data_IF_179996660173
#
_entry.id   IF_179996660173
#
_cell.length_a   1.000
_cell.length_b   1.000
_cell.length_c   1.000
_cell.angle_alpha   90.00
_cell.angle_beta   90.00
_cell.angle_gamma   90.00
#
_symmetry.space_group_name_H-M   'P 1'
#
loop_
_entity.id
_entity.type
_entity.pdbx_description
1 polymer ?
#
# COMPACT_ATOMS: atom_id res chain seq x y z
N UNK A 1 -33.63 -36.24 -30.96
CA UNK A 1 -33.10 -35.91 -29.40
C UNK A 1 -32.02 -36.78 -29.19
N UNK A 2 -31.27 -36.50 -28.82
CA UNK A 2 -30.38 -37.85 -28.03
C UNK A 2 -30.25 -37.18 -26.61
N UNK A 3 -29.64 -38.28 -25.90
CA UNK A 3 -29.72 -38.38 -24.48
C UNK A 3 -28.87 -37.07 -23.92
N UNK A 4 -28.04 -36.41 -24.33
CA UNK A 4 -27.06 -35.07 -23.53
C UNK A 4 -28.24 -33.83 -24.19
N UNK A 5 -29.01 -33.84 -25.07
CA UNK A 5 -30.10 -32.80 -25.35
C UNK A 5 -31.39 -33.04 -24.59
N UNK A 6 -31.53 -34.07 -23.81
CA UNK A 6 -32.95 -34.83 -22.52
C UNK A 6 -32.18 -34.04 -21.47
N UNK A 7 -30.84 -34.29 -21.12
CA UNK A 7 -30.40 -34.30 -19.84
C UNK A 7 -30.58 -32.57 -19.70
N UNK A 8 -30.10 -32.09 -20.98
CA UNK A 8 -29.88 -30.21 -20.74
C UNK A 8 -31.46 -29.80 -20.86
N UNK A 9 -32.74 -30.29 -21.49
CA UNK A 9 -33.88 -29.94 -21.42
C UNK A 9 -34.50 -30.15 -20.06
N UNK A 10 -34.08 -31.26 -19.23
CA UNK A 10 -34.46 -31.54 -17.45
C UNK A 10 -33.59 -30.79 -16.37
N UNK A 11 -32.38 -30.63 -16.85
CA UNK A 11 -31.57 -29.23 -16.48
C UNK A 11 -32.40 -27.89 -16.46
N UNK A 12 -32.91 -26.97 -17.39
CA UNK A 12 -33.65 -26.26 -17.82
C UNK A 12 -34.99 -26.59 -17.10
N UNK A 13 -35.95 -27.39 -17.33
CA UNK A 13 -37.10 -28.28 -16.32
C UNK A 13 -36.82 -28.08 -14.74
N UNK A 14 -35.49 -27.90 -14.37
CA UNK A 14 -34.88 -28.28 -12.99
C UNK A 14 -35.39 -29.28 -12.18
N UNK A 15 -35.59 -30.55 -12.77
CA UNK A 15 -35.49 -31.77 -12.98
C UNK A 15 -34.24 -32.87 -12.46
N UNK A 16 -33.63 -32.37 -11.73
CA UNK A 16 -32.73 -33.17 -11.63
C UNK A 16 -32.16 -34.61 -11.29
N UNK A 17 -33.32 -35.27 -11.37
CA UNK A 17 -33.77 -36.24 -10.74
C UNK A 17 -33.58 -36.69 -12.58
N UNK A 18 -34.56 -36.73 -13.76
CA UNK A 18 -34.02 -36.88 -14.67
C UNK A 18 -32.79 -36.41 -15.66
N UNK A 19 -32.26 -35.44 -15.06
CA UNK A 19 -31.10 -34.86 -15.47
C UNK A 19 -30.11 -36.14 -15.33
N UNK A 20 -30.02 -36.61 -14.31
CA UNK A 20 -29.12 -37.14 -13.87
C UNK A 20 -28.87 -38.94 -14.16
N UNK A 21 -30.69 -39.72 -14.65
CA UNK A 21 -30.98 -40.23 -15.04
C UNK A 21 -30.32 -40.07 -17.00
N UNK A 22 -30.90 -39.15 -17.57
CA UNK A 22 -30.24 -38.98 -18.76
C UNK A 22 -28.48 -38.75 -19.09
N UNK A 23 -27.78 -38.50 -17.96
CA UNK A 23 -26.61 -38.19 -18.26
C UNK A 23 -25.82 -39.31 -17.98
N UNK A 24 -26.06 -40.20 -17.68
CA UNK A 24 -25.61 -41.88 -17.42
C UNK A 24 -26.02 -42.63 -18.82
N UNK A 25 -27.09 -42.18 -19.34
CA UNK A 25 -27.88 -42.78 -20.66
C UNK A 25 -26.73 -42.19 -21.66
N UNK A 26 -26.63 -40.56 -21.67
CA UNK A 26 -25.55 -40.26 -22.41
C UNK A 26 -24.04 -41.01 -22.96
N UNK A 27 -23.78 -40.76 -21.47
CA UNK A 27 -22.42 -41.60 -21.17
C UNK A 27 -22.58 -42.85 -21.87
N UNK A 28 -23.47 -43.75 -22.27
CA UNK A 28 -23.29 -44.99 -22.46
C UNK A 28 -23.70 -44.97 -24.25
N UNK A 29 -25.06 -44.55 -24.92
CA UNK A 29 -24.82 -44.39 -26.28
C UNK A 29 -24.72 -43.43 -26.95
N UNK A 30 -24.51 -42.21 -26.40
CA UNK A 30 -23.97 -40.88 -27.29
C UNK A 30 -22.84 -41.05 -27.79
N UNK A 31 -22.64 -40.21 -29.05
CA UNK A 31 -21.36 -40.28 -29.66
C UNK A 31 -20.17 -39.24 -28.74
N UNK A 32 -19.05 -39.46 -29.21
CA UNK A 32 -17.92 -38.73 -28.32
C UNK A 32 -17.94 -37.55 -28.66
N UNK A 33 -18.40 -36.70 -29.96
CA UNK A 33 -18.58 -35.52 -30.36
C UNK A 33 -19.52 -34.87 -29.69
N UNK A 34 -20.65 -35.64 -29.14
CA UNK A 34 -22.18 -35.46 -28.84
C UNK A 34 -21.61 -34.82 -27.11
N UNK A 35 -20.48 -36.19 -26.68
CA UNK A 35 -20.24 -36.18 -25.26
C UNK A 35 -19.49 -35.11 -25.04
N UNK A 36 -18.39 -34.35 -25.97
CA UNK A 36 -17.93 -33.05 -25.70
C UNK A 36 -18.63 -31.67 -26.29
N UNK A 37 -19.37 -31.75 -26.82
CA UNK A 37 -20.08 -30.64 -26.82
C UNK A 37 -21.00 -30.20 -25.06
N UNK A 38 -21.32 -31.75 -24.74
CA UNK A 38 -22.19 -31.30 -23.01
C UNK A 38 -21.15 -31.10 -22.33
N UNK A 39 -20.26 -31.86 -22.06
CA UNK A 39 -19.15 -31.45 -21.23
C UNK A 39 -18.42 -29.78 -21.33
N UNK A 40 -17.98 -29.54 -22.27
CA UNK A 40 -17.78 -27.72 -22.73
C UNK A 40 -19.18 -27.18 -21.89
N UNK A 41 -20.87 -27.45 -22.62
CA UNK A 41 -21.74 -26.62 -22.06
C UNK A 41 -21.72 -27.05 -20.43
N UNK A 42 -21.20 -27.81 -19.93
CA UNK A 42 -21.62 -27.93 -18.15
C UNK A 42 -20.47 -27.81 -17.57
N UNK A 43 -19.61 -27.57 -18.42
CA UNK A 43 -18.42 -26.69 -17.38
C UNK A 43 -18.52 -25.16 -17.41
N UNK A 44 -18.80 -24.89 -18.73
CA UNK A 44 -19.49 -23.09 -18.60
C UNK A 44 -20.27 -22.64 -18.26
N UNK A 45 -21.32 -23.63 -17.40
CA UNK A 45 -22.13 -23.32 -16.01
C UNK A 45 -22.13 -24.00 -14.88
N UNK A 46 -20.87 -24.16 -14.70
CA UNK A 46 -20.32 -24.81 -13.17
C UNK A 46 -20.05 -25.79 -13.04
N UNK A 47 -21.14 -27.06 -13.74
CA UNK A 47 -21.17 -28.26 -13.70
C UNK A 47 -19.91 -29.74 -13.59
N UNK A 48 -18.77 -28.94 -12.93
CA UNK A 48 -17.59 -29.68 -12.90
C UNK A 48 -17.57 -31.05 -13.01
N UNK A 49 -18.16 -31.70 -11.78
CA UNK A 49 -18.02 -32.80 -11.89
C UNK A 49 -18.57 -33.77 -12.95
N UNK A 50 -19.58 -33.42 -13.39
CA UNK A 50 -20.18 -34.01 -14.63
C UNK A 50 -19.19 -34.07 -16.05
N UNK A 51 -18.84 -32.79 -16.32
CA UNK A 51 -17.67 -32.09 -17.27
C UNK A 51 -16.75 -32.91 -16.96
N UNK A 52 -15.97 -33.22 -15.98
CA UNK A 52 -14.98 -34.56 -15.92
C UNK A 52 -15.33 -35.80 -16.34
N UNK A 53 -16.32 -36.44 -15.77
CA UNK A 53 -17.13 -37.65 -15.92
C UNK A 53 -16.95 -37.44 -17.11
N UNK A 54 -17.20 -36.60 -18.39
CA UNK A 54 -17.88 -37.02 -19.49
C UNK A 54 -16.37 -37.21 -19.75
N UNK A 55 -15.13 -36.21 -19.72
CA UNK A 55 -14.10 -36.13 -20.24
C UNK A 55 -13.24 -36.85 -20.14
N UNK A 56 -12.88 -37.39 -18.94
CA UNK A 56 -12.64 -38.99 -18.59
C UNK A 56 -12.80 -40.21 -19.58
N UNK A 57 -13.94 -40.16 -19.52
CA UNK A 57 -15.04 -41.02 -20.93
C UNK A 57 -14.34 -40.98 -22.47
N UNK A 58 -14.07 -39.87 -22.64
CA UNK A 58 -13.87 -39.35 -24.07
C UNK A 58 -12.23 -39.32 -24.53
N UNK A 59 -11.37 -39.12 -23.42
CA UNK A 59 -10.49 -38.84 -23.37
C UNK A 59 -9.41 -39.29 -24.61
N UNK A 60 -9.90 -41.22 -24.62
CA UNK A 60 -9.23 -41.73 -25.85
C UNK A 60 -9.13 -41.24 -26.98
N UNK A 61 -10.20 -40.58 -27.40
CA UNK A 61 -10.69 -40.54 -28.53
C UNK A 61 -9.99 -38.75 -28.80
N UNK A 62 -10.61 -37.75 -27.94
CA UNK A 62 -10.21 -36.45 -27.92
C UNK A 62 -9.17 -36.17 -27.12
N UNK A 63 -7.67 -36.11 -27.38
CA UNK A 63 -6.80 -35.97 -26.21
C UNK A 63 -6.94 -34.81 -25.64
N UNK A 64 -7.39 -33.68 -26.34
CA UNK A 64 -7.08 -32.29 -26.08
C UNK A 64 -8.19 -31.91 -24.92
N UNK A 65 -9.09 -32.88 -24.96
CA UNK A 65 -9.72 -32.78 -23.79
C UNK A 65 -9.07 -32.85 -22.44
N UNK A 66 -7.59 -33.65 -22.21
CA UNK A 66 -6.97 -32.87 -20.85
C UNK A 66 -6.31 -31.68 -20.59
N UNK A 67 -6.52 -30.95 -21.60
CA UNK A 67 -6.34 -29.11 -21.24
C UNK A 67 -7.46 -28.97 -20.16
N UNK A 68 -9.03 -29.40 -20.33
CA UNK A 68 -9.91 -28.88 -19.96
C UNK A 68 -10.02 -30.03 -18.47
N UNK A 69 -9.24 -31.22 -18.34
CA UNK A 69 -9.49 -31.89 -17.11
C UNK A 69 -8.29 -31.24 -16.05
N UNK A 70 -7.39 -30.78 -16.81
CA UNK A 70 -6.32 -29.45 -16.65
C UNK A 70 -7.07 -28.65 -15.75
N UNK A 71 -7.90 -27.98 -16.16
CA UNK A 71 -8.03 -26.43 -15.64
C UNK A 71 -9.30 -27.15 -14.93
N UNK A 72 -10.41 -28.01 -14.88
CA UNK A 72 -11.42 -28.09 -13.90
C UNK A 72 -10.35 -28.90 -12.56
N UNK A 73 -8.83 -29.67 -12.76
CA UNK A 73 -8.42 -30.06 -11.31
C UNK A 73 -7.42 -28.59 -10.87
N UNK A 74 -7.27 -27.81 -11.51
CA UNK A 74 -6.84 -26.51 -10.89
C UNK A 74 -7.74 -25.89 -10.20
N UNK A 75 -9.02 -25.22 -10.57
CA UNK A 75 -10.16 -24.83 -9.97
C UNK A 75 -10.41 -26.00 -8.70
N UNK A 76 -10.47 -27.17 -8.66
CA UNK A 76 -10.66 -27.86 -7.80
C UNK A 76 -9.14 -27.78 -6.51
N UNK A 77 -8.30 -27.04 -6.75
CA UNK A 77 -7.12 -26.77 -6.04
C UNK A 77 -5.92 -28.22 -6.19
N UNK A 78 -6.28 -28.84 -7.31
CA UNK A 78 -5.52 -30.29 -7.60
C UNK A 78 -4.30 -30.01 -8.27
N UNK A 79 -3.29 -29.05 -8.11
CA UNK A 79 -2.24 -28.78 -8.81
C UNK A 79 -1.75 -29.73 -9.25
N UNK A 80 -1.01 -31.13 -8.95
CA UNK A 80 -0.89 -32.35 -9.17
C UNK A 80 -1.55 -32.78 -10.27
N UNK A 81 -2.81 -33.14 -9.52
CA UNK A 81 -3.72 -34.25 -11.17
C UNK A 81 -3.71 -32.95 -12.33
N UNK A 82 -3.83 -31.50 -12.28
CA UNK A 82 -3.57 -30.69 -13.19
C UNK A 82 -2.21 -30.76 -13.97
N UNK A 83 -1.38 -30.94 -13.46
CA UNK A 83 -0.05 -31.02 -14.22
C UNK A 83 -0.04 -32.62 -14.99
N UNK A 84 -1.03 -33.75 -14.14
CA UNK A 84 -0.38 -35.12 -14.71
C UNK A 84 -1.11 -34.87 -16.06
N UNK A 85 -2.49 -34.13 -15.93
CA UNK A 85 -3.29 -34.08 -17.59
C UNK A 85 -2.21 -33.50 -18.65
N UNK A 86 -1.75 -32.34 -18.13
CA UNK A 86 -0.95 -31.55 -19.19
C UNK A 86 0.61 -32.41 -19.59
N UNK A 87 0.92 -33.20 -18.91
CA UNK A 87 1.56 -34.12 -19.33
C UNK A 87 1.99 -34.72 -20.75
N UNK A 88 0.07 -35.41 -20.41
CA UNK A 88 -0.27 -35.86 -21.63
C UNK A 88 -0.43 -35.36 -23.08
N UNK A 89 -0.46 -34.23 -23.37
CA UNK A 89 0.02 -33.34 -24.74
C UNK A 89 1.13 -32.71 -24.74
N UNK A 90 1.48 -33.72 -25.81
CA UNK A 90 2.59 -33.66 -26.39
C UNK A 90 2.98 -32.13 -27.47
N UNK A 91 3.95 -31.77 -27.55
CA UNK A 91 4.55 -30.47 -28.68
C UNK A 91 3.96 -30.73 -29.70
N UNK A 92 3.46 -31.82 -30.51
CA UNK A 92 3.63 -31.80 -31.16
C UNK A 92 1.68 -32.01 -31.75
N UNK A 93 1.06 -31.39 -30.73
CA UNK A 93 -0.26 -30.82 -30.60
C UNK A 93 -0.58 -29.58 -31.07
N UNK A 94 -1.60 -29.37 -31.61
CA UNK A 94 -1.99 -28.19 -31.74
C UNK A 94 -2.15 -27.12 -30.41
N UNK A 95 -2.81 -27.75 -29.69
CA UNK A 95 -3.15 -27.40 -28.23
C UNK A 95 -1.70 -27.16 -27.19
N UNK A 96 -0.34 -27.78 -27.48
CA UNK A 96 0.72 -27.53 -26.60
C UNK A 96 1.25 -26.13 -26.37
N UNK A 97 0.28 -25.06 -26.89
CA UNK A 97 0.77 -23.44 -26.50
C UNK A 97 -0.32 -23.17 -25.39
N UNK A 98 -1.37 -23.96 -25.72
CA UNK A 98 -2.42 -23.59 -24.75
C UNK A 98 -1.80 -24.48 -23.25
N UNK A 99 -1.04 -25.25 -23.69
CA UNK A 99 -0.98 -25.94 -22.18
C UNK A 99 0.51 -25.64 -21.14
N UNK A 100 1.19 -25.08 -22.52
CA UNK A 100 2.33 -24.01 -21.59
C UNK A 100 1.55 -22.93 -20.93
N UNK A 101 0.99 -22.48 -21.29
CA UNK A 101 0.48 -21.27 -20.94
C UNK A 101 -0.21 -21.95 -19.59
N UNK A 102 -1.20 -22.96 -19.73
CA UNK A 102 -2.28 -22.99 -18.09
C UNK A 102 -0.70 -23.70 -16.93
N UNK A 103 0.43 -24.24 -17.58
CA UNK A 103 1.11 -24.72 -16.77
C UNK A 103 2.22 -23.40 -16.22
N UNK A 104 2.23 -22.39 -17.29
CA UNK A 104 2.41 -21.07 -16.27
C UNK A 104 2.06 -20.53 -15.54
N UNK A 105 0.58 -20.51 -15.70
CA UNK A 105 -0.65 -20.24 -14.41
C UNK A 105 -0.77 -21.18 -13.08
N UNK A 106 -0.35 -22.30 -13.53
CA UNK A 106 -0.01 -23.42 -12.40
C UNK A 106 1.39 -23.16 -11.18
N UNK A 107 2.16 -22.87 -12.37
CA UNK A 107 3.49 -22.59 -11.68
C UNK A 107 3.33 -20.89 -10.47
N UNK A 108 2.66 -20.44 -11.12
CA UNK A 108 2.35 -18.87 -10.91
C UNK A 108 1.67 -18.99 -9.47
N UNK A 109 0.61 -20.07 -9.45
CA UNK A 109 -0.09 -19.89 -8.28
C UNK A 109 1.01 -20.59 -7.35
N UNK A 110 1.98 -21.66 -7.60
CA UNK A 110 2.63 -22.03 -6.50
C UNK A 110 3.77 -21.49 -5.89
N UNK A 111 3.74 -20.15 -6.73
CA UNK A 111 4.34 -18.76 -6.11
C UNK A 111 6.10 -19.42 -6.84
N UNK A 112 6.37 -19.97 -7.75
CA UNK A 112 7.41 -20.61 -8.91
C UNK A 112 7.13 -19.94 -10.01
N UNK A 113 7.48 -18.15 -9.80
CA UNK A 113 6.93 -17.44 -10.86
C UNK A 113 7.73 -16.95 -11.85
N UNK A 114 9.48 -17.51 -11.53
CA UNK A 114 10.50 -18.23 -12.37
C UNK A 114 10.56 -19.60 -13.81
N UNK A 115 9.82 -19.96 -12.94
CA UNK A 115 9.00 -21.30 -13.48
C UNK A 115 8.07 -21.03 -14.65
N UNK A 116 7.33 -20.17 -14.21
CA UNK A 116 6.07 -19.62 -15.04
C UNK A 116 6.41 -18.91 -16.42
N UNK A 117 7.24 -18.11 -16.17
CA UNK A 117 8.47 -17.42 -16.87
C UNK A 117 8.69 -18.60 -17.64
N UNK A 118 9.38 -19.32 -17.89
CA UNK A 118 10.27 -19.99 -18.21
C UNK A 118 9.11 -20.94 -19.53
N UNK A 119 7.41 -21.00 -19.39
CA UNK A 119 7.18 -21.87 -19.98
C UNK A 119 6.15 -20.60 -20.93
N UNK A 120 5.71 -19.62 -20.92
CA UNK A 120 5.81 -18.37 -21.25
C UNK A 120 6.63 -18.22 -22.51
N UNK A 121 8.16 -18.26 -22.09
CA UNK A 121 9.13 -17.87 -23.14
C UNK A 121 9.12 -19.54 -24.21
N UNK A 122 9.02 -20.86 -23.44
CA UNK A 122 8.95 -21.92 -24.38
C UNK A 122 7.42 -21.77 -25.37
N UNK A 123 6.71 -21.21 -24.86
CA UNK A 123 5.33 -20.88 -25.73
C UNK A 123 5.24 -20.16 -26.54
N UNK A 124 6.12 -19.14 -26.64
CA UNK A 124 6.68 -18.26 -27.32
C UNK A 124 7.46 -18.52 -28.74
N UNK A 125 7.95 -19.60 -28.84
CA UNK A 125 8.75 -20.16 -29.80
C UNK A 125 7.80 -20.77 -30.58
N UNK A 126 6.50 -21.32 -30.00
CA UNK A 126 5.08 -22.06 -31.09
C UNK A 126 4.31 -20.76 -31.68
N UNK A 127 3.95 -19.52 -31.08
CA UNK A 127 2.99 -18.82 -31.31
C UNK A 127 3.17 -17.14 -30.60
N UNK A 128 3.04 -16.46 -31.26
CA UNK A 128 3.30 -14.89 -31.46
C UNK A 128 1.78 -14.27 -30.56
N UNK A 129 1.49 -15.36 -30.47
CA UNK A 129 -0.03 -14.24 -29.47
C UNK A 129 -0.24 -13.08 -28.57
N UNK A 130 -0.42 -12.37 -28.58
CA UNK A 130 -0.23 -11.16 -27.69
C UNK A 130 -0.73 -11.42 -26.11
N UNK A 131 -1.28 -12.18 -25.90
CA UNK A 131 -1.87 -12.66 -24.35
C UNK A 131 -0.72 -13.00 -23.98
N UNK A 132 0.15 -13.95 -25.10
CA UNK A 132 1.56 -14.73 -24.12
C UNK A 132 2.34 -13.91 -23.95
N UNK A 133 2.32 -12.75 -24.87
CA UNK A 133 3.63 -11.42 -24.59
C UNK A 133 3.13 -10.74 -23.69
N UNK A 134 1.80 -10.25 -22.92
CA UNK A 134 1.44 -9.93 -22.21
C UNK A 134 1.50 -10.28 -20.30
N UNK A 135 1.21 -12.06 -20.26
CA UNK A 135 1.60 -12.89 -19.47
C UNK A 135 2.85 -12.90 -19.01
N UNK A 136 3.86 -13.22 -20.02
CA UNK A 136 4.98 -12.83 -19.75
C UNK A 136 5.74 -11.31 -19.43
N UNK A 137 5.64 -10.63 -19.77
CA UNK A 137 5.25 -9.20 -19.21
C UNK A 137 4.86 -9.00 -17.88
N UNK A 138 3.90 -9.28 -17.22
CA UNK A 138 3.44 -9.47 -16.23
C UNK A 138 4.42 -10.57 -15.20
N UNK A 139 4.78 -11.33 -15.92
CA UNK A 139 5.80 -12.23 -14.67
C UNK A 139 7.05 -11.65 -14.42
N UNK A 140 7.49 -10.97 -15.94
CA UNK A 140 8.82 -9.89 -15.85
C UNK A 140 8.17 -9.01 -14.76
N UNK A 141 7.91 -8.35 -14.77
CA UNK A 141 7.37 -7.23 -13.59
C UNK A 141 7.00 -7.72 -12.31
N UNK A 142 6.56 -8.94 -11.78
CA UNK A 142 6.78 -9.74 -10.80
C UNK A 142 8.35 -9.99 -9.93
N UNK A 143 9.03 -10.24 -11.19
CA UNK A 143 9.94 -10.79 -10.75
C UNK A 143 11.56 -9.94 -10.69
N UNK A 144 10.65 -8.64 -10.65
CA UNK A 144 11.53 -7.32 -10.91
C UNK A 144 12.38 -7.11 -12.32
N UNK A 145 12.07 -7.46 -13.25
CA UNK A 145 12.41 -7.54 -14.69
C UNK A 145 11.91 -6.36 -15.27
N UNK A 146 12.01 -5.51 -14.65
CA UNK A 146 11.10 -3.90 -15.25
C UNK A 146 11.21 -3.86 -16.42
N UNK A 147 12.25 -3.74 -17.08
CA UNK A 147 13.11 -3.18 -19.00
C UNK A 147 12.46 -3.93 -19.57
N UNK A 148 12.54 -5.66 -19.19
CA UNK A 148 11.68 -6.69 -19.87
C UNK A 148 10.07 -6.59 -20.13
N UNK A 149 9.82 -6.49 -18.83
CA UNK A 149 8.49 -5.99 -18.65
C UNK A 149 7.80 -4.64 -19.74
N UNK A 150 8.82 -3.53 -19.45
CA UNK A 150 8.55 -2.50 -20.76
C UNK A 150 8.34 -3.08 -22.23
N UNK A 151 9.72 -3.63 -22.30
CA UNK A 151 9.90 -3.75 -23.71
C UNK A 151 8.56 -5.05 -24.27
N UNK A 152 8.42 -6.19 -23.37
CA UNK A 152 7.25 -6.70 -23.36
C UNK A 152 5.41 -6.10 -24.09
N UNK A 153 5.66 -5.12 -22.79
CA UNK A 153 3.82 -3.94 -23.00
C UNK A 153 3.86 -3.39 -24.21
N UNK A 154 5.56 -2.67 -24.59
CA UNK A 154 4.85 -1.70 -25.79
C UNK A 154 5.19 -2.50 -26.63
N UNK A 155 5.03 -3.85 -26.89
CA UNK A 155 4.95 -4.39 -28.14
C UNK A 155 3.43 -4.65 -28.81
N UNK A 156 2.59 -4.70 -27.63
CA UNK A 156 1.41 -5.03 -27.89
C UNK A 156 0.05 -3.66 -27.84
N UNK A 157 -0.50 -3.94 -28.71
CA UNK A 157 -1.95 -2.94 -28.94
C UNK A 157 -2.40 -2.58 -27.30
N UNK A 158 -2.73 -1.86 -26.35
CA UNK A 158 -3.22 -1.13 -25.35
C UNK A 158 -4.49 -1.46 -25.44
N UNK A 159 -5.42 -1.14 -26.53
CA UNK A 159 -6.80 -1.46 -26.43
C UNK A 159 -7.41 -2.77 -26.80
N UNK A 160 -6.36 -3.57 -28.02
CA UNK A 160 -6.94 -5.04 -28.02
C UNK A 160 -6.29 -5.72 -26.71
N UNK A 161 -5.45 -5.28 -25.88
CA UNK A 161 -5.18 -6.08 -24.34
C UNK A 161 -6.47 -5.60 -23.59
N UNK A 162 -6.76 -4.46 -23.37
CA UNK A 162 -7.40 -3.78 -22.55
C UNK A 162 -9.24 -4.15 -22.80
N UNK A 163 -9.51 -4.52 -23.92
CA UNK A 163 -10.86 -5.17 -24.51
C UNK A 163 -11.00 -6.82 -23.92
N UNK A 164 -9.54 -7.24 -23.85
CA UNK A 164 -9.68 -8.93 -23.77
C UNK A 164 -9.40 -8.98 -22.21
N UNK A 165 -8.30 -8.28 -21.20
CA UNK A 165 -7.85 -8.35 -19.99
C UNK A 165 -8.73 -7.52 -19.10
N UNK A 166 -9.36 -6.60 -19.38
CA UNK A 166 -9.24 -5.29 -18.26
C UNK A 166 -8.20 -4.27 -18.00
N UNK A 167 -7.01 -4.99 -18.57
CA UNK A 167 -5.66 -4.16 -18.30
C UNK A 167 -5.04 -3.06 -18.78
N UNK A 168 -4.66 -1.83 -18.59
CA UNK A 168 -4.06 -1.01 -19.53
C UNK A 168 -2.48 -1.86 -19.58
N UNK A 169 -1.65 -1.82 -20.65
CA UNK A 169 -0.17 -1.60 -20.82
C UNK A 169 0.31 -0.15 -20.54
N UNK A 170 -0.38 0.64 -20.93
CA UNK A 170 0.15 2.13 -20.74
C UNK A 170 0.51 2.00 -19.38
N UNK A 171 -0.73 2.09 -18.51
CA UNK A 171 -0.57 1.80 -17.11
C UNK A 171 0.63 1.42 -16.24
N UNK A 172 0.66 -0.51 -17.13
CA UNK A 172 1.72 -1.04 -16.51
C UNK A 172 3.25 -0.63 -17.09
N UNK A 173 3.44 -0.07 -17.76
CA UNK A 173 4.60 0.61 -18.42
C UNK A 173 4.65 1.84 -17.55
N UNK A 174 3.88 2.59 -17.21
CA UNK A 174 4.01 3.44 -15.86
C UNK A 174 4.45 3.10 -14.90
N UNK A 175 3.97 1.76 -14.20
CA UNK A 175 4.65 1.42 -12.91
C UNK A 175 5.95 1.15 -13.35
N UNK A 176 6.11 -0.17 -13.96
CA UNK A 176 7.74 -0.18 -14.06
C UNK A 176 8.59 0.75 -14.44
N UNK A 177 8.55 1.60 -15.01
CA UNK A 177 8.67 3.10 -15.31
C UNK A 177 9.26 3.51 -13.52
N UNK A 178 8.25 3.46 -12.53
CA UNK A 178 8.42 4.23 -11.38
C UNK A 178 9.37 3.22 -10.88
N UNK A 179 9.18 1.82 -10.95
CA UNK A 179 10.09 1.20 -10.33
C UNK A 179 11.55 1.45 -10.36
N UNK A 180 11.36 1.83 -11.69
CA UNK A 180 13.27 2.15 -12.31
C UNK A 180 13.77 3.09 -12.15
N UNK A 181 12.66 4.06 -11.13
CA UNK A 181 13.06 5.59 -10.80
C UNK A 181 12.81 6.40 -11.70
N UNK A 182 12.76 6.09 -13.17
CA UNK A 182 12.35 7.00 -14.34
C UNK A 182 10.74 7.94 -14.06
N UNK A 183 10.97 8.15 -13.27
CA UNK A 183 9.31 9.29 -12.88
C UNK A 183 8.86 9.90 -13.82
N UNK A 184 9.34 10.65 -14.63
CA UNK A 184 8.81 11.63 -15.95
C UNK A 184 8.45 10.65 -16.79
N UNK A 185 9.28 9.31 -17.30
CA UNK A 185 8.43 8.43 -18.45
C UNK A 185 7.08 7.92 -17.54
N UNK A 186 7.20 7.25 -16.28
CA UNK A 186 6.40 7.06 -15.54
C UNK A 186 4.85 7.74 -15.36
N UNK A 187 4.98 8.95 -15.26
CA UNK A 187 4.03 9.99 -15.38
C UNK A 187 3.68 10.26 -16.97
N UNK A 188 4.33 10.04 -18.04
CA UNK A 188 3.79 10.35 -19.00
C UNK A 188 2.76 9.06 -19.69
N UNK A 189 3.48 7.78 -19.36
CA UNK A 189 2.91 7.04 -19.37
C UNK A 189 1.06 6.46 -18.48
N UNK A 190 1.21 6.80 -17.19
CA UNK A 190 -0.01 6.89 -16.33
C UNK A 190 -0.92 8.09 -16.87
N UNK A 191 -0.85 8.86 -17.45
CA UNK A 191 -0.89 10.14 -18.49
C UNK A 191 -1.94 9.45 -19.38
N UNK A 192 -1.06 9.03 -19.74
CA UNK A 192 -1.75 8.25 -21.32
C UNK A 192 -2.76 7.45 -20.91
N UNK A 193 -2.49 6.30 -19.86
CA UNK A 193 -3.39 5.72 -19.20
C UNK A 193 -5.31 6.02 -18.99
N UNK A 194 -4.49 7.27 -17.78
CA UNK A 194 -5.83 8.18 -17.58
C UNK A 194 -6.74 8.97 -18.75
N UNK A 195 -6.12 9.37 -19.56
CA UNK A 195 -6.10 9.63 -21.17
C UNK A 195 -7.66 8.86 -21.75
N UNK A 196 -7.06 7.19 -21.88
CA UNK A 196 -8.02 6.49 -22.36
C UNK A 196 -9.03 6.18 -21.51
N UNK A 197 -9.00 5.89 -20.82
CA UNK A 197 -9.89 5.27 -19.48
C UNK A 197 -9.45 6.19 -17.92
N UNK A 198 -10.73 6.33 -17.55
CA UNK A 198 -10.09 6.87 -15.80
C UNK A 198 -10.32 5.62 -15.11
N UNK A 199 -9.38 5.11 -14.17
CA UNK A 199 -8.84 4.08 -13.14
C UNK A 199 -8.20 5.29 -11.84
N UNK A 200 -9.38 5.01 -10.87
CA UNK A 200 -8.68 5.32 -9.50
C UNK A 200 -7.28 5.12 -9.12
N UNK A 201 -6.98 3.57 -9.50
CA UNK A 201 -5.98 3.35 -8.73
C UNK A 201 -4.80 4.02 -9.60
N UNK A 202 -5.01 4.19 -11.04
CA UNK A 202 -3.64 4.88 -11.72
C UNK A 202 -3.73 6.76 -11.40
N UNK A 203 -5.47 7.06 -11.41
CA UNK A 203 -5.33 8.74 -10.30
C UNK A 203 -4.55 8.92 -9.32
N UNK A 204 -4.16 7.51 -8.35
CA UNK A 204 -3.56 7.96 -7.31
C UNK A 204 -1.74 8.08 -7.56
N UNK A 205 -1.59 6.94 -7.65
CA UNK A 205 -0.21 6.30 -7.88
C UNK A 205 0.09 7.79 -9.07
N UNK A 206 -0.45 8.30 -9.74
CA UNK A 206 0.51 9.28 -10.70
C UNK A 206 0.44 10.60 -9.82
N UNK A 207 -0.37 10.38 -8.84
CA UNK A 207 -0.87 11.91 -7.29
C UNK A 207 0.32 11.82 -6.71
N UNK A 208 0.40 10.32 -6.30
CA UNK A 208 2.01 9.85 -5.77
C UNK A 208 3.12 10.28 -6.00
N UNK A 209 3.21 9.83 -7.08
CA UNK A 209 4.61 10.32 -8.44
C UNK A 209 4.97 11.76 -8.42
N UNK A 210 3.42 12.51 -8.78
CA UNK A 210 3.75 14.42 -8.62
C UNK A 210 4.21 14.45 -7.17
N UNK A 211 3.73 13.86 -6.05
CA UNK A 211 3.91 14.57 -5.12
C UNK A 211 5.33 14.61 -4.62
N UNK A 212 5.96 12.95 -5.10
CA UNK A 212 7.08 12.78 -4.72
C UNK A 212 8.36 14.05 -5.39
N UNK A 213 7.77 13.82 -6.75
CA UNK A 213 8.42 14.90 -7.41
C UNK A 213 8.05 16.62 -7.30
N UNK A 214 8.01 16.50 -6.02
CA UNK A 214 7.67 18.24 -5.48
C UNK A 214 6.43 19.03 -6.14
N UNK A 215 6.16 18.10 -7.42
CA UNK A 215 4.86 19.05 -8.51
C UNK A 215 3.63 19.27 -7.79
N UNK A 216 3.74 19.56 -6.80
CA UNK A 216 2.72 19.68 -5.73
C UNK A 216 1.03 19.78 -6.45
N UNK A 217 0.77 21.07 -7.40
CA UNK A 217 0.01 21.37 -8.07
C UNK A 217 -0.92 20.42 -8.98
N UNK A 218 0.51 19.73 -9.60
CA UNK A 218 -0.33 18.56 -10.68
C UNK A 218 -0.49 16.90 -9.28
N UNK A 219 0.09 17.04 -8.48
CA UNK A 219 -1.07 16.23 -7.44
C UNK A 219 -1.99 16.28 -7.06
N UNK A 220 -2.47 17.74 -6.78
CA UNK A 220 -3.49 17.80 -6.36
C UNK A 220 -4.54 17.76 -7.05
N UNK A 221 -4.39 18.02 -8.66
CA UNK A 221 -4.75 18.00 -9.51
C UNK A 221 -5.45 16.47 -9.59
N UNK A 222 -4.77 15.54 -9.70
CA UNK A 222 -5.17 14.10 -9.47
C UNK A 222 -5.74 13.39 -8.35
N UNK A 223 -5.53 13.60 -7.52
CA UNK A 223 -6.17 13.64 -5.77
C UNK A 223 -7.38 14.44 -6.02
N UNK A 224 -7.67 15.57 -6.51
CA UNK A 224 -9.42 16.06 -6.66
C UNK A 224 -9.88 15.62 -7.88
N UNK A 225 -9.98 14.63 -8.66
CA UNK A 225 -9.86 14.05 -9.36
C UNK A 225 -10.79 12.65 -8.69
N UNK A 226 -9.75 12.19 -8.28
CA UNK A 226 -10.29 10.64 -7.09
C UNK A 226 -11.52 11.50 -6.15
N UNK A 227 -11.27 12.62 -5.20
CA UNK A 227 -12.28 13.33 -4.48
C UNK A 227 -13.62 13.72 -5.34
N UNK A 228 -13.72 13.46 -6.70
CA UNK A 228 -14.53 14.29 -7.10
C UNK A 228 -15.68 12.35 -7.95
N UNK A 229 -15.14 12.06 -8.33
CA UNK A 229 -15.55 11.16 -9.23
C UNK A 229 -15.52 9.40 -7.96
N UNK A 230 -14.65 9.30 -7.41
CA UNK A 230 -14.60 8.49 -6.73
C UNK A 230 -14.00 8.08 -5.01
N UNK A 231 -15.02 9.22 -4.65
CA UNK A 231 -15.00 9.66 -3.16
C UNK A 231 -14.69 8.36 -2.00
N UNK A 232 -15.17 7.33 -2.55
CA UNK A 232 -15.21 6.25 -2.00
C UNK A 232 -14.15 5.44 -1.83
N UNK A 233 -13.10 5.52 -2.66
CA UNK A 233 -11.66 5.33 -2.40
C UNK A 233 -11.04 5.47 -1.58
N UNK A 234 -10.47 4.53 -1.05
CA UNK A 234 -9.54 4.27 0.40
C UNK A 234 -8.24 5.15 0.18
N UNK A 235 -7.93 5.56 1.45
CA UNK A 235 -6.21 5.94 0.78
C UNK A 235 -5.81 7.34 0.79
N UNK A 236 -7.05 8.12 0.05
CA UNK A 236 -6.20 9.37 -0.79
C UNK A 236 -6.07 10.02 -0.29
N UNK A 237 -7.01 10.27 1.14
CA UNK A 237 -6.99 11.75 1.40
C UNK A 237 -5.95 12.14 2.24
N UNK A 238 -5.16 10.91 3.07
CA UNK A 238 -3.91 11.56 3.95
C UNK A 238 -3.09 12.18 2.28
N UNK A 239 -2.63 11.86 1.54
CA UNK A 239 -1.96 12.26 0.42
C UNK A 239 -2.50 13.36 -0.51
N UNK A 240 -3.49 13.89 -0.54
CA UNK A 240 -4.32 14.89 -0.93
C UNK A 240 -4.01 16.03 -0.43
N UNK A 241 -4.20 15.99 1.58
CA UNK A 241 -3.97 16.99 2.69
C UNK A 241 -2.70 17.12 2.56
N UNK A 242 -1.72 16.34 2.43
CA UNK A 242 -0.71 16.58 2.43
C UNK A 242 0.21 17.66 1.03
N UNK A 243 -0.35 16.83 -0.17
CA UNK A 243 -0.66 17.90 -1.30
C UNK A 243 -0.61 19.34 -0.94
N UNK A 244 -2.10 19.30 -0.68
CA UNK A 244 -2.86 20.78 -0.18
C UNK A 244 -1.98 21.32 0.67
N UNK A 245 -1.62 21.34 1.59
CA UNK A 245 -0.45 21.92 2.82
C UNK A 245 0.82 22.34 2.13
N UNK A 246 1.22 21.14 1.27
CA UNK A 246 2.63 22.47 0.18
C UNK A 246 2.10 22.75 -0.33
N UNK A 247 0.93 23.56 -1.32
CA UNK A 247 0.27 24.77 -1.48
C UNK A 247 -0.30 25.65 -0.90
N UNK A 248 0.51 25.55 0.23
CA UNK A 248 -0.10 26.56 1.39
C UNK A 248 -1.92 26.70 1.59
N UNK A 249 -2.60 25.97 1.04
CA UNK A 249 -3.79 25.59 1.40
C UNK A 249 -4.34 24.99 2.41
N UNK A 250 -3.90 24.80 3.88
CA UNK A 250 -4.29 24.64 4.96
C UNK A 250 -5.51 24.35 5.51
N UNK A 251 -6.26 25.26 5.06
CA UNK A 251 -8.29 25.05 5.54
C UNK A 251 -8.46 23.61 4.87
N UNK A 252 -8.25 23.87 3.35
CA UNK A 252 -9.03 22.57 2.61
C UNK A 252 -8.15 21.41 2.85
N UNK A 253 -6.73 21.45 3.26
CA UNK A 253 -6.26 20.18 3.93
C UNK A 253 -6.31 20.13 5.34
N UNK A 254 -7.04 20.87 6.20
CA UNK A 254 -7.87 20.79 7.07
C UNK A 254 -8.84 19.87 6.86
N UNK A 255 -9.90 19.77 5.96
CA UNK A 255 -11.17 19.67 5.55
C UNK A 255 -11.37 18.38 4.76
N UNK A 256 -10.08 17.75 4.37
CA UNK A 256 -9.76 16.53 3.61
C UNK A 256 -9.47 15.65 4.60
N UNK A 257 -8.63 16.16 5.35
CA UNK A 257 -7.84 15.25 6.36
C UNK A 257 -9.14 14.73 7.25
N UNK A 258 -10.04 15.86 7.75
CA UNK A 258 -11.31 15.46 8.48
C UNK A 258 -12.04 14.05 7.45
N UNK A 259 -12.66 14.34 6.22
CA UNK A 259 -13.15 13.53 5.24
C UNK A 259 -12.93 12.02 5.73
N UNK A 260 -11.18 12.30 5.63
CA UNK A 260 -10.31 10.53 5.48
C UNK A 260 -10.87 10.04 7.04
N UNK A 261 -11.08 10.95 8.47
CA UNK A 261 -10.91 10.73 9.91
C UNK A 261 -12.53 10.14 9.49
N UNK A 262 -13.91 10.65 8.66
CA UNK A 262 -15.21 9.87 8.66
C UNK A 262 -15.01 8.57 8.14
N UNK A 263 -14.11 8.52 7.41
CA UNK A 263 -13.99 6.96 6.74
C UNK A 263 -13.35 5.74 8.27
N UNK A 264 -11.91 6.90 8.66
CA UNK A 264 -11.41 6.06 9.46
C UNK A 264 -10.51 7.02 10.42
N UNK A 265 -11.53 6.79 11.81
CA UNK A 265 -11.59 7.87 12.75
C UNK A 265 -10.10 7.72 13.58
N UNK A 266 -9.24 7.08 13.08
CA UNK A 266 -8.24 6.11 14.40
C UNK A 266 -6.92 5.98 13.40
N UNK A 267 -7.18 6.49 12.08
CA UNK A 267 -6.04 7.02 11.29
C UNK A 267 -4.84 7.80 11.63
N UNK A 268 -3.94 7.80 12.28
CA UNK A 268 -2.83 8.30 13.06
C UNK A 268 -1.92 9.22 12.33
N UNK A 269 -2.18 9.18 10.96
CA UNK A 269 -1.14 9.72 10.21
C UNK A 269 -2.31 10.82 9.58
N UNK A 270 -3.53 10.53 9.30
CA UNK A 270 -4.20 11.60 9.15
C UNK A 270 -4.49 12.19 10.57
N UNK A 271 -4.76 11.84 11.83
CA UNK A 271 -5.06 12.59 13.09
C UNK A 271 -3.96 13.39 13.28
N UNK A 272 -2.60 13.26 12.80
CA UNK A 272 -1.19 13.84 13.17
C UNK A 272 -1.50 15.24 12.04
N UNK A 273 -1.74 14.94 11.12
CA UNK A 273 -1.65 15.93 9.77
C UNK A 273 -2.96 16.75 10.29
N UNK A 274 -4.10 16.65 10.88
CA UNK A 274 -5.04 17.15 10.94
C UNK A 274 -4.53 18.36 12.49
N UNK A 275 -3.95 17.73 13.40
CA UNK A 275 -3.42 18.24 14.51
C UNK A 275 -2.45 19.12 14.22
N UNK A 276 -1.79 18.97 13.14
CA UNK A 276 -0.26 19.91 12.44
C UNK A 276 -1.55 21.08 11.75
N UNK A 277 -2.26 21.01 10.86
CA UNK A 277 -2.84 21.85 9.90
C UNK A 277 -3.71 22.90 11.27
N UNK A 278 -4.71 22.08 12.54
CA UNK A 278 -5.13 23.55 13.57
C UNK A 278 -4.42 24.00 13.68
N UNK A 279 -3.22 23.42 14.25
CA UNK A 279 -2.13 24.27 14.83
C UNK A 279 -1.84 25.50 13.73
N UNK A 280 -1.42 25.09 12.82
CA UNK A 280 -1.02 26.17 11.68
C UNK A 280 -2.74 27.22 11.43
N UNK A 281 -3.51 26.91 11.70
CA UNK A 281 -4.41 27.55 11.86
C UNK A 281 -5.22 28.80 13.28
N UNK A 282 -4.20 28.15 14.18
CA UNK A 282 -4.35 28.36 15.34
C UNK A 282 -5.55 28.45 16.51
N UNK A 283 -6.19 27.08 15.93
CA UNK A 283 -6.97 26.38 16.93
C UNK A 283 -6.11 25.35 17.77
N UNK A 284 -5.04 25.73 18.18
CA UNK A 284 -4.95 24.69 19.40
C UNK A 284 -5.66 23.91 20.15
N UNK A 285 -7.04 24.23 20.50
CA UNK A 285 -7.44 23.14 21.19
C UNK A 285 -8.19 22.01 19.85
N UNK A 286 -8.50 22.12 18.81
CA UNK A 286 -8.97 21.19 18.06
C UNK A 286 -7.72 20.12 17.62
N UNK A 287 -6.42 21.23 18.11
CA UNK A 287 -5.16 20.48 17.48
C UNK A 287 -4.81 19.35 18.63
N UNK A 288 -5.50 20.15 19.79
CA UNK A 288 -4.97 19.25 21.05
C UNK A 288 -5.68 17.27 20.85
N UNK A 289 -7.05 18.04 20.83
CA UNK A 289 -8.48 16.79 20.50
C UNK A 289 -7.60 15.83 19.25
N UNK A 290 -7.73 15.97 18.19
CA UNK A 290 -6.59 15.18 17.56
C UNK A 290 -5.39 14.60 18.29
N UNK A 291 -4.42 14.98 18.89
CA UNK A 291 -3.35 14.44 19.29
C UNK A 291 -4.20 13.25 20.37
N UNK A 292 -4.76 13.64 21.52
CA UNK A 292 -5.09 12.90 22.25
C UNK A 292 -6.09 11.73 21.74
N UNK A 293 -6.94 11.40 20.29
CA UNK A 293 -7.31 11.10 19.65
C UNK A 293 -6.40 9.79 18.97
N UNK A 294 -4.99 10.60 18.61
CA UNK A 294 -4.27 9.74 17.88
C UNK A 294 -3.57 8.81 19.17
N UNK A 295 -3.20 9.47 20.23
CA UNK A 295 -2.68 8.83 21.79
C UNK A 295 -3.39 7.36 21.73
N UNK A 296 -4.39 7.23 21.60
CA UNK A 296 -5.45 6.21 22.00
C UNK A 296 -4.89 4.46 21.35
N UNK A 297 -4.52 4.63 20.43
CA UNK A 297 -4.24 3.72 19.05
C UNK A 297 -2.74 3.41 18.54
N UNK A 298 -1.69 5.03 18.65
CA UNK A 298 -0.77 5.03 18.02
C UNK A 298 0.66 4.23 18.53
N UNK A 299 1.46 3.54 17.96
CA UNK A 299 2.43 2.53 18.18
C UNK A 299 3.80 3.21 18.53
N UNK A 300 4.02 4.54 18.29
CA UNK A 300 5.07 5.83 18.64
C UNK A 300 4.54 6.86 19.22
N UNK A 301 4.90 6.89 20.62
CA UNK A 301 4.28 8.10 21.67
C UNK A 301 4.87 9.41 21.30
N UNK A 302 6.33 9.17 20.75
CA UNK A 302 6.70 10.13 21.11
C UNK A 302 6.92 11.85 20.26
N UNK A 303 6.30 11.71 19.13
CA UNK A 303 5.89 12.82 18.41
C UNK A 303 4.96 13.45 19.02
N UNK A 304 3.62 12.32 19.44
CA UNK A 304 2.45 13.27 20.29
C UNK A 304 2.72 13.44 21.47
N UNK A 305 3.71 13.20 21.71
CA UNK A 305 4.23 14.14 23.38
C UNK A 305 4.97 14.99 22.96
N UNK A 306 5.98 15.24 22.19
CA UNK A 306 6.51 16.31 22.15
C UNK A 306 5.55 17.29 21.16
N UNK A 307 4.53 17.01 20.40
CA UNK A 307 3.83 18.40 20.31
C UNK A 307 2.70 18.43 21.15
N UNK A 308 2.06 17.30 22.21
CA UNK A 308 0.99 18.23 23.11
C UNK A 308 1.75 18.75 23.73
N UNK A 309 3.14 18.49 24.45
CA UNK A 309 3.91 19.59 25.12
C UNK A 309 4.14 20.97 25.09
N UNK A 310 4.53 21.53 23.32
CA UNK A 310 4.52 22.35 22.58
C UNK A 310 3.33 23.21 22.70
N UNK A 311 2.35 22.87 22.76
CA UNK A 311 0.74 23.31 22.84
C UNK A 311 0.79 23.43 24.25
N UNK A 312 0.68 22.72 25.24
CA UNK A 312 0.76 23.10 26.42
C UNK A 312 1.84 24.34 27.25
N UNK A 313 2.55 24.33 26.28
CA UNK A 313 3.88 25.04 27.02
C UNK A 313 3.79 26.65 26.43
N UNK A 314 3.08 26.72 25.32
CA UNK A 314 2.38 27.92 24.44
C UNK A 314 1.14 28.57 25.43
N UNK A 315 0.34 27.26 25.94
CA UNK A 315 -0.89 27.62 26.70
C UNK A 315 -0.51 27.95 28.59
N UNK A 316 0.91 28.01 28.43
CA UNK A 316 1.31 28.22 30.27
C UNK A 316 1.08 26.92 31.16
N UNK A 317 0.31 25.59 30.07
CA UNK A 317 -0.15 24.56 31.39
C UNK A 317 0.56 23.60 31.50
N UNK A 318 1.71 24.19 32.31
CA UNK A 318 2.77 23.34 33.09
C UNK A 318 2.33 21.82 33.68
N UNK A 319 1.52 21.76 34.07
CA UNK A 319 0.71 20.42 35.27
C UNK A 319 0.56 19.39 34.26
N UNK A 320 -0.09 20.21 33.24
CA UNK A 320 -0.26 18.60 31.56
C UNK A 320 0.36 18.08 31.27
N UNK A 321 1.76 18.94 31.39
CA UNK A 321 3.40 18.57 30.89
C UNK A 321 3.77 17.66 31.58
N UNK A 322 3.90 18.02 32.72
CA UNK A 322 4.35 17.35 33.50
C UNK A 322 3.78 16.06 33.99
N UNK A 323 2.53 15.70 33.59
CA UNK A 323 1.87 14.89 33.80
C UNK A 323 2.04 13.35 32.50
N UNK A 324 2.55 14.34 31.41
CA UNK A 324 3.01 13.15 30.13
C UNK A 324 4.91 12.77 30.97
N UNK A 325 5.06 12.95 32.21
CA UNK A 325 6.27 12.08 33.15
C UNK A 325 6.14 10.47 32.98
N UNK A 326 4.44 10.21 33.25
CA UNK A 326 4.50 9.33 34.04
C UNK A 326 3.71 8.51 32.43
N UNK A 327 4.33 8.51 31.23
CA UNK A 327 4.22 8.04 30.49
C UNK A 327 5.29 7.77 29.63
N UNK A 328 6.86 8.11 30.54
CA UNK A 328 8.08 7.89 30.78
C UNK A 328 8.51 7.82 29.13
N UNK A 329 8.45 9.04 28.83
CA UNK A 329 9.00 9.76 27.12
C UNK A 329 9.97 9.54 27.00
N UNK A 330 10.90 9.21 26.11
CA UNK A 330 12.23 9.08 25.79
C UNK A 330 13.14 10.04 24.60
N UNK A 331 11.74 11.27 24.18
CA UNK A 331 12.52 12.36 23.40
C UNK A 331 12.84 13.39 24.48
N UNK A 332 13.82 13.57 24.07
CA UNK A 332 15.21 14.86 24.78
C UNK A 332 14.41 16.15 24.93
N UNK A 333 13.47 16.82 23.94
CA UNK A 333 12.81 17.46 24.05
C UNK A 333 11.14 17.81 24.67
N UNK A 334 10.89 16.60 24.57
CA UNK A 334 9.68 16.79 25.59
C UNK A 334 9.91 16.39 27.26
N UNK A 335 11.33 16.05 27.76
CA UNK A 335 11.69 15.65 28.75
C UNK A 335 12.34 17.17 29.35
N UNK A 336 12.95 17.91 28.02
CA UNK A 336 13.28 19.20 28.33
C UNK A 336 11.95 20.00 29.09
N UNK A 337 11.22 20.23 28.51
CA UNK A 337 9.72 20.80 28.10
C UNK A 337 9.18 20.37 29.81
N UNK A 338 9.31 19.13 30.33
CA UNK A 338 8.86 18.67 31.46
C UNK A 338 9.75 19.23 32.93
N UNK A 339 10.92 18.92 32.61
CA UNK A 339 12.00 19.81 33.42
C UNK A 339 11.81 21.15 33.42
N UNK A 340 11.53 22.08 32.47
CA UNK A 340 10.91 23.06 32.51
C UNK A 340 10.09 23.39 33.16
N UNK A 341 8.70 22.57 32.96
CA UNK A 341 7.60 23.11 33.53
C UNK A 341 7.62 22.79 35.16
N UNK A 342 8.45 21.23 35.73
CA UNK A 342 8.62 21.95 36.99
C UNK A 342 9.53 23.41 37.53
N UNK A 343 10.29 23.60 36.49
CA UNK A 343 10.84 24.92 37.32
C UNK A 343 9.87 26.17 37.38
N UNK A 344 8.92 26.00 36.37
CA UNK A 344 8.25 27.34 36.28
C UNK A 344 6.58 26.99 37.68
N UNK A 345 6.75 25.54 38.00
CA UNK A 345 5.72 25.52 39.13
C UNK A 345 6.50 25.49 40.48
N UNK A 346 8.07 25.99 40.67
CA UNK A 346 8.90 25.89 41.77
C UNK A 346 8.98 24.65 41.95
N UNK A 347 9.15 23.23 41.85
CA UNK A 347 9.37 22.29 42.30
C UNK A 347 11.11 22.00 41.40
N UNK A 348 12.10 22.87 42.62
CA UNK A 348 13.29 23.03 41.38
C UNK A 348 14.06 21.51 41.86
N UNK A 349 13.59 20.78 42.54
CA UNK A 349 14.69 19.56 42.90
C UNK A 349 13.97 18.37 41.51
N UNK A 350 12.79 18.22 41.42
CA UNK A 350 12.78 17.50 40.28
C UNK A 350 13.19 18.47 38.99
N UNK A 351 12.82 19.46 38.89
CA UNK A 351 13.48 20.41 37.69
C UNK A 351 15.14 19.73 37.55
N UNK A 352 15.81 19.64 38.86
CA UNK A 352 17.18 19.71 38.75
C UNK A 352 18.17 18.09 38.33
N UNK A 353 16.46 17.22 38.88
CA UNK A 353 17.10 15.82 38.21
C UNK A 353 17.08 15.40 37.21
N UNK A 354 15.93 16.21 36.09
CA UNK A 354 15.51 15.94 34.92
C UNK A 354 16.63 16.81 34.09
N UNK A 355 17.04 17.88 34.12
CA UNK A 355 18.44 18.71 34.21
C UNK A 355 19.57 17.71 34.08
N UNK A 356 19.76 17.19 35.28
CA UNK A 356 21.17 16.64 35.59
C UNK A 356 20.92 15.38 34.45
N UNK A 357 19.81 14.55 34.08
CA UNK A 357 20.16 13.63 33.09
C UNK A 357 19.94 14.08 31.56
N UNK A 358 19.39 15.03 31.23
CA UNK A 358 19.69 15.65 30.11
C UNK A 358 21.06 16.45 29.51
N UNK A 359 21.95 16.79 30.84
CA UNK A 359 22.91 17.45 30.77
C UNK A 359 24.28 17.17 29.71
N UNK A 360 24.17 15.51 29.11
CA UNK A 360 25.34 15.28 28.36
C UNK A 360 24.60 15.03 27.38
N UNK A 361 23.36 14.87 26.39
CA UNK A 361 22.40 14.69 25.32
C UNK A 361 22.29 16.41 24.99
N UNK A 362 22.08 17.33 25.82
CA UNK A 362 22.21 18.96 25.26
C UNK A 362 23.38 19.51 26.21
N UNK A 363 24.41 19.44 25.99
CA UNK A 363 25.77 19.71 26.42
C UNK A 363 26.47 20.85 25.24
N UNK A 364 25.89 21.22 24.49
CA UNK A 364 25.73 21.26 23.24
C UNK A 364 24.69 22.29 22.57
N UNK A 365 23.66 22.40 23.44
CA UNK A 365 22.31 23.53 23.59
C UNK A 365 22.85 24.77 24.33
N UNK A 366 22.90 26.22 23.51
CA UNK A 366 22.97 27.43 24.70
C UNK A 366 21.95 27.19 25.26
N UNK A 367 20.73 27.64 25.04
CA UNK A 367 19.26 27.60 25.49
C UNK A 367 18.82 26.83 26.77
N UNK A 368 19.47 25.59 26.38
CA UNK A 368 19.74 24.73 27.67
C UNK A 368 20.85 24.78 29.08
N UNK A 369 21.94 25.00 28.08
CA UNK A 369 23.27 25.61 29.06
C UNK A 369 22.70 26.46 30.08
N UNK A 370 22.08 27.67 29.18
CA UNK A 370 21.68 29.20 30.29
C UNK A 370 20.94 28.70 31.33
N UNK A 371 19.41 28.16 30.81
CA UNK A 371 18.37 27.70 31.91
C UNK A 371 18.65 26.67 32.99
N UNK A 372 19.80 26.07 32.73
CA UNK A 372 20.24 25.00 33.94
C UNK A 372 21.53 25.57 34.49
N UNK A 373 21.80 26.67 34.00
CA UNK A 373 22.92 27.69 35.14
C UNK A 373 22.02 28.34 35.83
N UNK A 374 20.94 29.07 35.54
CA UNK A 374 20.42 29.70 36.57
C UNK A 374 19.46 29.00 37.43
N UNK A 375 19.29 27.67 37.39
CA UNK A 375 18.70 26.71 38.10
C UNK A 375 19.72 26.31 38.90
N UNK A 376 21.04 25.93 38.47
CA UNK A 376 21.85 25.20 39.69
C UNK A 376 22.65 26.81 40.32
N UNK A 377 22.40 27.84 39.94
CA UNK A 377 22.55 29.33 40.70
C UNK A 377 21.48 29.39 41.96
N UNK A 378 19.98 29.27 41.84
CA UNK A 378 18.71 29.25 42.60
C UNK A 378 18.86 28.47 43.14
N UNK A 379 19.22 27.05 43.10
CA UNK A 379 19.56 25.75 44.06
C UNK A 379 20.67 26.32 44.66
N UNK A 380 21.88 27.11 44.98
CA UNK A 380 22.76 27.41 45.70
C UNK A 380 24.21 26.47 44.60
N UNK A 381 23.79 26.14 43.97
CA UNK A 381 25.23 24.89 43.40
C UNK A 381 25.78 25.60 42.58
N UNK A 382 27.01 26.71 42.93
CA UNK A 382 27.61 28.01 42.62
C UNK A 382 28.66 27.17 41.39
N UNK A 383 29.19 25.93 41.98
CA UNK A 383 30.51 25.62 41.40
C UNK A 383 29.94 24.47 39.95
N UNK A 384 28.97 24.21 39.83
CA UNK A 384 28.06 23.47 38.98
C UNK A 384 27.89 24.59 38.30
N UNK A 385 27.10 25.77 38.05
CA UNK A 385 26.52 26.84 37.77
C UNK A 385 27.61 27.45 36.69
N UNK A 386 28.61 27.67 37.71
CA UNK A 386 30.01 28.33 36.95
C UNK A 386 30.55 27.25 35.90
N UNK A 387 30.61 25.93 36.01
CA UNK A 387 31.44 25.34 34.97
C UNK A 387 30.50 25.00 33.80
N UNK A 388 28.89 24.97 33.79
CA UNK A 388 28.34 25.37 32.44
C UNK A 388 27.91 26.83 32.27
N UNK A 389 28.25 27.92 33.01
CA UNK A 389 28.71 29.29 32.45
C UNK A 389 29.62 29.46 31.50
N UNK A 390 30.79 28.74 32.14
CA UNK A 390 31.94 28.42 31.23
C UNK A 390 31.54 27.83 29.65
N UNK A 391 30.91 26.63 29.77
CA UNK A 391 30.77 25.74 28.88
C UNK A 391 29.54 26.99 27.75
N UNK A 392 28.88 27.37 28.47
CA UNK A 392 28.00 28.68 27.43
C UNK A 392 28.73 29.18 26.60
N UNK A 393 29.64 30.21 27.08
CA UNK A 393 30.63 31.02 26.76
C UNK A 393 31.36 30.30 25.93
N UNK A 394 31.95 29.32 25.99
CA UNK A 394 32.32 28.88 24.57
C UNK A 394 31.74 28.44 23.66
N UNK A 395 30.58 28.71 24.00
CA UNK A 395 29.57 28.83 22.33
C UNK A 395 28.66 30.09 21.85
N UNK A 396 28.54 30.76 23.11
CA UNK A 396 27.80 32.62 23.10
C UNK A 396 28.88 33.08 23.70
N UNK A 397 30.03 33.65 23.07
CA UNK A 397 31.45 34.59 24.16
C UNK A 397 31.24 35.81 24.34
N UNK A 398 30.12 36.67 23.26
CA UNK A 398 29.29 37.92 23.52
C UNK A 398 28.07 38.17 24.33
N UNK A 399 28.12 36.80 25.30
CA UNK A 399 26.94 37.58 26.17
C UNK A 399 27.27 38.06 27.51
N UNK A 400 27.25 39.44 27.14
CA UNK A 400 27.14 40.17 28.57
C UNK A 400 26.53 39.92 29.84
N UNK A 401 25.41 39.15 29.51
CA UNK A 401 24.61 39.15 30.93
C UNK A 401 25.05 37.53 31.58
N UNK A 402 26.08 36.70 30.81
CA UNK A 402 26.28 35.56 31.06
C UNK A 402 27.50 35.28 32.07
N UNK A 403 28.62 36.37 31.59
CA UNK A 403 29.86 37.01 31.74
C UNK A 403 29.64 37.66 32.88
N UNK A 404 28.54 38.81 33.37
CA UNK A 404 28.31 39.66 35.05
C UNK A 404 28.05 38.34 35.63
N UNK A 405 26.93 37.66 34.96
CA UNK A 405 26.25 35.77 36.41
C UNK A 405 27.92 35.12 36.43
N UNK A 406 28.94 34.97 35.72
CA UNK A 406 30.16 34.10 35.80
C UNK A 406 30.68 35.00 37.24
N UNK A 407 30.83 36.12 36.99
CA UNK A 407 31.99 37.12 37.87
C UNK A 407 31.49 37.05 39.00
N UNK A 408 30.04 36.53 39.00
CA UNK A 408 29.07 36.48 40.68
C UNK A 408 28.97 35.60 41.22
N UNK A 409 29.14 34.45 40.65
CA UNK A 409 29.03 32.65 41.06
C UNK A 409 30.65 32.58 41.58
#
# INVERSE_FOLDING_TARGET
MNNSQRMLQALDEQDLTKADQYFHKALETDSSEVLYELASYLEGIGFYPQAKEIYQHIVSEFPEVNLNLASIASEDGNVEEAFAYLEEITPESDWYVSTLALKADLYQLEGLTDVAREKLLEALNYSDEPLLVFGLAELDSELGNHQEAIQGYAQLDNRSIYEQTGVSTYQRIGYAYAQLGKFEAATEFLEKALELEYDDQTAFELASLYFDQEEYQKSVLYFKQIDTISPEFEGYEYGYSQALHKEHQVEEALRIAKQGLEKNPFETRLLLAASQFSYELHDAKVAEQFLLTAKEDAEDLEEIFLRLATIYMEQERFEDIISLRSQEPENVLTKWMIARSYQKIEDLDKAYELYQELSSDLKDNPEFLEQYTYLLRELGYFEEAKMQAEVYLKLIPDDVQMQELLETL
#
